data_IF_093121275593
#
_entry.id   IF_093121275593
#
_cell.length_a   1.000
_cell.length_b   1.000
_cell.length_c   1.000
_cell.angle_alpha   90.00
_cell.angle_beta   90.00
_cell.angle_gamma   90.00
#
_symmetry.space_group_name_H-M   'P 1'
#
loop_
_entity.id
_entity.type
_entity.pdbx_description
1 polymer ?
#
# COMPACT_ATOMS: atom_id res chain seq x y z
N UNK A 1 2.50 27.33 -19.71
CA UNK A 1 2.43 26.39 -19.29
C UNK A 1 1.52 26.22 -18.03
N UNK A 2 1.05 25.71 -17.25
CA UNK A 2 0.19 25.50 -16.30
C UNK A 2 0.64 24.43 -15.04
N UNK A 3 1.77 25.38 -14.16
CA UNK A 3 2.36 24.75 -13.24
C UNK A 3 2.05 23.53 -12.47
N UNK A 4 1.07 24.02 -11.89
CA UNK A 4 0.51 22.64 -11.18
C UNK A 4 -0.52 21.97 -12.10
N UNK A 5 -0.74 21.83 -13.06
CA UNK A 5 -1.22 20.58 -14.01
C UNK A 5 0.16 20.03 -14.26
N UNK A 6 1.41 20.36 -14.88
CA UNK A 6 2.41 19.60 -14.70
C UNK A 6 2.79 19.06 -13.68
N UNK A 7 2.13 19.57 -12.21
CA UNK A 7 2.83 18.65 -11.02
C UNK A 7 1.68 17.73 -10.65
N UNK A 8 0.57 18.11 -11.22
CA UNK A 8 -0.32 16.89 -10.97
C UNK A 8 0.11 15.80 -11.77
N UNK A 9 0.36 15.78 -13.01
CA UNK A 9 0.58 14.93 -13.92
C UNK A 9 1.59 14.51 -13.48
N UNK A 10 2.56 14.82 -13.24
CA UNK A 10 4.12 14.25 -12.67
C UNK A 10 3.93 13.15 -11.17
N UNK A 11 2.49 13.29 -10.43
CA UNK A 11 2.57 12.52 -9.67
C UNK A 11 0.60 11.47 -9.28
N UNK A 12 0.03 11.89 -10.36
CA UNK A 12 -1.65 11.22 -10.85
C UNK A 12 -1.00 9.89 -11.62
N UNK A 13 -1.05 8.81 -11.42
CA UNK A 13 -0.72 7.15 -11.97
C UNK A 13 -1.78 6.88 -12.81
N UNK A 14 -3.02 7.20 -12.94
CA UNK A 14 -3.43 6.44 -13.81
C UNK A 14 -3.73 6.44 -14.93
N UNK A 15 -3.45 5.55 -16.11
CA UNK A 15 -3.37 5.34 -17.84
C UNK A 15 -4.97 5.97 -18.18
N UNK A 16 -5.62 4.91 -17.97
CA UNK A 16 -7.25 5.14 -18.17
C UNK A 16 -7.79 5.22 -17.17
N UNK A 17 -7.92 7.24 -16.24
CA UNK A 17 -8.66 6.88 -15.02
C UNK A 17 -10.48 6.60 -15.12
N UNK A 18 -10.92 6.65 -13.90
CA UNK A 18 -12.48 6.67 -13.76
C UNK A 18 -12.55 8.32 -13.76
N UNK A 19 -13.72 8.81 -14.37
CA UNK A 19 -13.72 9.82 -14.36
C UNK A 19 -15.07 10.40 -14.51
N UNK A 20 -15.50 11.36 -14.17
CA UNK A 20 -17.29 12.03 -13.89
C UNK A 20 -17.14 13.46 -13.68
N UNK A 21 -18.45 13.96 -14.12
CA UNK A 21 -18.47 15.76 -13.58
C UNK A 21 -19.18 15.60 -12.47
N UNK A 22 -19.96 14.54 -11.92
CA UNK A 22 -20.91 14.69 -11.16
C UNK A 22 -20.38 13.32 -9.81
N UNK A 23 -20.19 13.72 -8.72
CA UNK A 23 -20.11 13.29 -7.33
C UNK A 23 -20.43 11.45 -7.27
N UNK A 24 -21.84 11.55 -7.31
CA UNK A 24 -22.46 10.15 -7.78
C UNK A 24 -23.14 9.70 -8.93
N UNK A 25 -21.82 10.32 -9.93
CA UNK A 25 -22.27 9.81 -11.44
C UNK A 25 -21.29 8.75 -11.70
N UNK A 26 -22.59 8.20 -12.63
CA UNK A 26 -21.43 6.67 -13.81
C UNK A 26 -19.69 6.91 -14.15
N UNK A 27 -18.77 6.52 -13.25
CA UNK A 27 -17.87 7.08 -13.92
C UNK A 27 -17.11 6.17 -14.56
N UNK A 28 -16.67 6.41 -15.80
CA UNK A 28 -16.41 5.83 -17.18
C UNK A 28 -14.62 5.66 -17.15
N UNK A 29 -14.18 4.97 -17.29
CA UNK A 29 -12.97 4.70 -18.03
C UNK A 29 -12.20 5.75 -19.27
N UNK A 30 -11.39 6.74 -19.47
CA UNK A 30 -11.01 7.78 -20.34
C UNK A 30 -9.68 7.62 -20.50
N UNK A 31 -9.20 8.44 -21.24
CA UNK A 31 -8.15 9.20 -21.38
C UNK A 31 -7.89 9.99 -20.34
N UNK A 32 -6.18 10.55 -20.05
CA UNK A 32 -6.11 11.09 -18.84
C UNK A 32 -5.91 12.66 -19.15
N UNK A 33 -6.24 13.49 -20.51
CA UNK A 33 -6.43 14.17 -20.78
C UNK A 33 -7.98 14.81 -20.50
N UNK A 34 -8.60 13.75 -21.20
CA UNK A 34 -10.16 14.05 -20.99
C UNK A 34 -10.61 14.13 -19.33
N UNK A 35 -9.71 13.29 -18.60
CA UNK A 35 -9.86 13.38 -17.36
C UNK A 35 -9.87 14.60 -16.45
N UNK A 36 -8.68 15.11 -16.73
CA UNK A 36 -8.38 16.36 -16.20
C UNK A 36 -9.03 17.38 -16.58
N UNK A 37 -10.59 17.47 -17.60
CA UNK A 37 -11.33 18.27 -17.93
C UNK A 37 -12.80 18.10 -16.70
N UNK A 38 -12.35 16.69 -15.98
CA UNK A 38 -13.55 16.44 -15.23
C UNK A 38 -13.61 16.44 -13.76
N UNK A 39 -14.86 17.01 -13.18
CA UNK A 39 -14.41 17.22 -11.86
C UNK A 39 -14.13 16.18 -10.97
N UNK A 40 -14.05 15.09 -10.95
CA UNK A 40 -13.77 14.46 -10.00
C UNK A 40 -13.26 13.26 -11.29
N UNK A 41 -12.44 12.62 -10.75
CA UNK A 41 -11.41 11.65 -11.22
C UNK A 41 -10.42 10.11 -9.90
N UNK A 42 -10.45 9.14 -10.45
CA UNK A 42 -9.33 8.14 -10.07
C UNK A 42 -8.39 8.56 -9.33
N UNK A 43 -8.36 8.53 -8.19
CA UNK A 43 -6.91 9.11 -7.41
C UNK A 43 -5.85 8.40 -7.73
N UNK A 44 -5.83 6.67 -7.91
CA UNK A 44 -4.81 6.00 -7.89
C UNK A 44 -5.13 4.81 -9.05
N UNK A 45 -4.20 4.24 -9.41
CA UNK A 45 -4.22 2.84 -10.23
C UNK A 45 -4.42 1.78 -9.13
N UNK A 46 -5.57 0.46 -9.40
CA UNK A 46 -5.51 -0.43 -7.85
C UNK A 46 -4.38 -0.94 -7.67
N UNK A 47 -2.69 -1.26 -8.44
CA UNK A 47 -1.61 -1.71 -8.07
C UNK A 47 -0.63 -0.76 -7.45
N UNK A 48 -0.83 0.67 -7.27
CA UNK A 48 -0.14 1.78 -7.16
C UNK A 48 -0.63 2.96 -6.94
N UNK A 49 -0.15 3.15 -5.71
CA UNK A 49 -0.89 4.34 -4.67
C UNK A 49 0.23 5.52 -4.57
N UNK A 50 0.38 6.55 -5.23
CA UNK A 50 0.92 7.94 -5.30
C UNK A 50 0.43 9.02 -4.59
N UNK A 51 -0.74 8.64 -3.89
CA UNK A 51 -1.58 9.82 -3.43
C UNK A 51 -2.25 9.39 -2.15
N UNK A 52 -1.57 9.99 -0.90
CA UNK A 52 -2.29 10.00 0.25
C UNK A 52 -3.67 10.58 0.00
N UNK A 53 -4.85 10.73 0.48
CA UNK A 53 -5.98 11.18 1.01
C UNK A 53 -6.79 11.29 1.84
N UNK A 54 -7.03 12.31 2.44
CA UNK A 54 -7.81 12.40 3.62
C UNK A 54 -8.72 12.75 3.54
N UNK A 55 -10.32 12.21 3.22
CA UNK A 55 -11.52 13.79 2.88
C UNK A 55 -11.97 13.96 4.47
N UNK A 56 -11.90 15.19 4.09
CA UNK A 56 -12.35 15.81 5.82
C UNK A 56 -13.79 16.78 4.99
N UNK A 57 -15.28 16.14 6.11
CA UNK A 57 -16.03 17.10 5.63
C UNK A 57 -16.13 17.98 7.32
N UNK A 58 -15.66 18.60 7.86
CA UNK A 58 -15.33 19.46 8.03
C UNK A 58 -15.22 20.99 7.37
N UNK A 59 -15.37 22.30 7.85
CA UNK A 59 -15.78 23.24 7.18
C UNK A 59 -14.07 24.13 7.13
N UNK A 60 -12.87 23.58 7.63
CA UNK A 60 -11.56 23.53 7.69
C UNK A 60 -10.64 22.77 7.08
N UNK A 61 -11.20 21.93 5.85
CA UNK A 61 -10.14 21.25 5.18
C UNK A 61 -8.85 21.79 5.13
N UNK A 62 -8.32 22.87 5.06
CA UNK A 62 -7.53 23.57 4.21
C UNK A 62 -6.07 24.44 5.61
N UNK A 63 -7.07 24.73 6.52
CA UNK A 63 -6.32 25.26 7.46
C UNK A 63 -6.10 24.23 8.66
N UNK A 64 -6.56 23.12 9.16
CA UNK A 64 -6.45 21.84 9.69
C UNK A 64 -5.10 21.34 9.95
N UNK A 65 -4.44 21.53 8.56
CA UNK A 65 -3.23 20.62 8.56
C UNK A 65 -1.91 22.16 9.45
N UNK A 66 -2.27 22.43 8.91
CA UNK A 66 -1.16 23.63 9.77
C UNK A 66 -1.31 24.18 11.02
N UNK A 67 -2.58 23.83 11.41
CA UNK A 67 -3.00 23.94 12.97
C UNK A 67 -2.85 22.87 13.69
N UNK A 68 -2.49 21.76 12.71
CA UNK A 68 -2.47 20.24 13.70
C UNK A 68 -0.51 20.12 13.32
N UNK A 69 -0.06 21.38 12.89
CA UNK A 69 1.54 21.03 12.77
C UNK A 69 2.67 20.00 11.96
N UNK A 70 0.85 19.80 11.04
CA UNK A 70 1.78 18.89 9.91
C UNK A 70 1.88 19.69 8.54
N UNK A 71 2.86 19.08 7.87
CA UNK A 71 3.77 19.57 6.52
C UNK A 71 2.78 20.03 5.99
N UNK A 72 2.47 21.28 4.98
CA UNK A 72 1.46 21.97 4.20
C UNK A 72 0.81 20.75 3.10
N UNK A 73 0.03 19.91 3.11
CA UNK A 73 -0.16 19.59 1.39
C UNK A 73 -0.09 19.50 0.47
N UNK A 74 0.49 18.55 -0.81
CA UNK A 74 0.45 18.91 -1.26
C UNK A 74 -0.23 19.77 -2.56
N UNK A 75 -1.75 19.33 -2.26
CA UNK A 75 -3.04 20.61 -2.28
C UNK A 75 -3.94 19.71 -1.33
N UNK A 76 -5.44 20.71 -1.32
CA UNK A 76 -6.41 20.40 -0.93
C UNK A 76 -7.21 21.04 -1.85
N UNK A 77 -8.27 19.72 -2.17
CA UNK A 77 -9.76 20.60 -3.10
C UNK A 77 -10.69 20.51 -2.20
N UNK A 78 -11.32 21.76 -1.99
CA UNK A 78 -12.56 22.13 -1.42
C UNK A 78 -13.86 22.22 -1.89
N UNK A 79 -14.67 22.03 -1.54
CA UNK A 79 -15.56 22.10 -1.89
C UNK A 79 -15.88 23.72 -1.27
N UNK A 80 -16.57 24.98 -3.07
CA UNK A 80 -16.61 26.40 -2.75
C UNK A 80 -17.66 26.51 -1.43
N UNK A 81 -18.45 25.94 -1.28
CA UNK A 81 -19.84 25.96 -0.66
C UNK A 81 -19.69 25.65 1.46
N UNK A 82 -18.98 24.45 1.01
CA UNK A 82 -18.93 23.66 2.64
C UNK A 82 -17.35 23.95 3.38
N UNK A 83 -16.40 24.36 2.34
CA UNK A 83 -15.14 24.09 2.68
C UNK A 83 -14.40 22.75 3.25
N UNK A 84 -15.37 21.95 2.89
CA UNK A 84 -15.05 20.17 3.04
C UNK A 84 -14.33 19.92 2.03
N UNK A 85 -13.05 19.08 2.49
CA UNK A 85 -12.01 18.93 1.49
C UNK A 85 -10.94 17.94 0.92
N UNK A 86 -11.00 17.60 0.16
CA UNK A 86 -9.78 16.64 -0.30
C UNK A 86 -8.52 16.41 0.19
N UNK A 87 -7.24 16.28 1.31
CA UNK A 87 -6.47 16.52 1.75
C UNK A 87 -5.41 15.87 1.14
N UNK A 88 -4.71 16.43 0.07
CA UNK A 88 -3.82 15.38 -0.66
C UNK A 88 -2.09 15.48 -0.26
N UNK A 89 -1.83 13.93 -0.17
CA UNK A 89 -0.28 14.05 -0.21
C UNK A 89 0.38 13.30 -1.27
N UNK A 90 1.11 14.21 -2.22
CA UNK A 90 1.12 13.14 -3.08
C UNK A 90 2.81 13.04 -2.99
N UNK A 91 2.97 11.15 -2.81
CA UNK A 91 4.54 10.94 -3.17
C UNK A 91 5.06 11.13 -3.92
N UNK A 92 6.63 10.98 -3.66
CA UNK A 92 7.85 11.30 -4.66
C UNK A 92 8.36 9.92 -5.16
N UNK A 93 7.86 8.64 -4.46
CA UNK A 93 7.63 7.45 -4.95
C UNK A 93 6.87 6.89 -4.48
N UNK A 94 5.68 6.54 -5.31
CA UNK A 94 4.82 5.80 -5.52
C UNK A 94 5.09 4.49 -5.01
N UNK A 95 3.52 3.62 -4.20
CA UNK A 95 4.41 2.58 -3.16
C UNK A 95 2.92 1.33 -4.27
N UNK A 96 4.45 0.00 -4.64
CA UNK A 96 3.75 -0.85 -4.99
C UNK A 96 3.01 -1.85 -4.27
N UNK A 97 1.33 -1.92 -5.03
CA UNK A 97 0.65 -2.80 -4.03
C UNK A 97 0.22 -4.48 -4.25
N UNK A 98 1.15 -4.82 -5.01
CA UNK A 98 0.99 -5.88 -5.81
C UNK A 98 1.78 -6.54 -4.80
N UNK A 99 1.46 -8.24 -4.73
CA UNK A 99 1.48 -9.12 -3.79
C UNK A 99 3.05 -9.19 -3.82
N UNK A 100 3.89 -9.57 -4.91
CA UNK A 100 5.20 -9.44 -4.76
C UNK A 100 6.35 -7.74 -4.41
N UNK A 101 5.47 -7.20 -4.34
CA UNK A 101 6.21 -6.14 -3.73
C UNK A 101 6.67 -6.09 -2.35
N UNK A 102 7.27 -5.26 -1.85
CA UNK A 102 8.26 -5.09 -0.51
C UNK A 102 6.88 -4.63 0.31
N UNK A 103 7.36 -5.34 1.51
CA UNK A 103 5.72 -5.22 2.48
C UNK A 103 6.24 -4.34 3.70
N UNK A 104 7.18 -3.50 3.56
CA UNK A 104 7.66 -2.34 4.25
C UNK A 104 7.50 -1.43 4.01
N UNK A 105 7.13 -0.84 2.72
CA UNK A 105 6.91 0.54 2.40
C UNK A 105 5.43 0.47 2.35
N UNK A 106 4.48 -0.89 1.86
CA UNK A 106 3.11 -1.15 1.78
C UNK A 106 2.89 -0.83 3.44
N UNK A 107 3.14 -1.55 4.88
CA UNK A 107 3.22 -1.61 5.88
C UNK A 107 3.03 -0.31 6.69
N UNK A 108 3.84 0.77 6.07
CA UNK A 108 4.65 2.59 6.22
C UNK A 108 3.24 3.45 5.63
N UNK A 109 2.95 2.70 4.65
CA UNK A 109 1.74 3.66 4.31
C UNK A 109 0.61 3.34 4.49
N UNK A 110 0.70 2.44 5.03
CA UNK A 110 -0.80 1.75 6.12
C UNK A 110 -1.30 2.51 7.21
N UNK A 111 0.37 2.74 7.94
CA UNK A 111 0.50 3.94 9.03
C UNK A 111 0.13 4.93 8.82
N UNK A 112 0.89 5.52 7.59
CA UNK A 112 0.59 6.92 7.81
C UNK A 112 -0.93 7.15 7.14
N UNK A 113 -1.63 6.51 6.37
CA UNK A 113 -3.08 6.64 5.90
C UNK A 113 -3.74 6.74 7.46
N UNK A 114 -3.74 5.34 8.35
CA UNK A 114 -4.51 5.40 9.40
C UNK A 114 -4.20 6.82 10.36
N UNK A 115 -2.44 7.13 10.09
CA UNK A 115 -2.18 8.06 11.38
C UNK A 115 -3.08 9.76 10.88
N UNK A 116 -2.88 9.89 9.60
CA UNK A 116 -3.71 10.70 8.70
C UNK A 116 -5.25 10.86 9.13
N UNK A 117 -5.67 9.56 8.92
CA UNK A 117 -7.52 9.47 8.70
C UNK A 117 -7.59 9.77 10.23
N UNK A 118 -6.99 9.51 10.85
CA UNK A 118 -7.04 9.94 12.47
C UNK A 118 -7.13 11.15 13.15
N UNK A 119 -5.70 12.20 12.45
CA UNK A 119 -5.18 13.35 13.00
C UNK A 119 -6.07 14.07 11.99
N UNK A 120 -6.83 14.26 11.30
CA UNK A 120 -7.35 14.93 10.08
C UNK A 120 -8.70 15.09 10.54
N UNK A 121 -9.13 14.25 11.52
CA UNK A 121 -10.92 13.82 11.36
C UNK A 121 -11.12 12.88 10.23
N UNK A 122 -10.67 12.14 9.43
CA UNK A 122 -11.03 11.73 7.70
C UNK A 122 -12.44 11.01 8.11
N UNK A 123 -13.10 11.38 6.96
CA UNK A 123 -14.44 10.28 6.67
C UNK A 123 -14.16 9.01 6.28
N UNK A 124 -14.62 8.13 7.67
CA UNK A 124 -14.27 7.05 7.79
C UNK A 124 -14.93 6.30 6.56
N UNK A 125 -15.96 6.69 6.19
CA UNK A 125 -16.52 6.08 4.80
C UNK A 125 -16.03 6.15 3.55
N UNK A 126 -15.21 7.29 3.40
CA UNK A 126 -14.11 7.81 2.11
C UNK A 126 -13.40 6.56 2.04
N UNK A 127 -13.15 6.15 0.56
CA UNK A 127 -12.98 4.92 0.10
C UNK A 127 -11.35 4.96 -0.71
N UNK A 128 -10.92 6.35 -1.02
CA UNK A 128 -10.01 6.36 -1.10
C UNK A 128 -9.94 6.31 -3.18
N UNK A 129 -10.73 5.84 -3.60
CA UNK A 129 -11.24 5.29 -5.35
C UNK A 129 -11.17 6.90 -5.50
N UNK A 130 -12.33 7.66 -5.49
CA UNK A 130 -12.07 9.03 -6.37
C UNK A 130 -12.07 10.19 -5.93
N UNK A 131 -11.46 11.04 -6.39
CA UNK A 131 -10.81 12.19 -5.76
C UNK A 131 -11.70 13.08 -6.57
N UNK A 132 -12.23 14.65 -5.46
CA UNK A 132 -12.12 15.85 -6.37
C UNK A 132 -10.76 16.24 -7.29
N UNK A 133 -10.94 16.25 -9.10
CA UNK A 133 -9.81 17.18 -9.06
C UNK A 133 -9.29 18.59 -9.21
N UNK A 134 -7.99 19.03 -8.62
CA UNK A 134 -7.44 20.17 -8.39
C UNK A 134 -7.77 21.17 -9.74
N UNK A 135 -7.59 20.18 -10.54
CA UNK A 135 -8.17 21.65 -11.95
C UNK A 135 -9.52 21.68 -12.73
N UNK A 136 -10.19 20.81 -11.77
CA UNK A 136 -11.34 21.63 -12.03
C UNK A 136 -12.00 22.78 -11.76
N UNK A 137 -12.75 23.54 -12.45
CA UNK A 137 -12.96 24.69 -11.91
C UNK A 137 -14.94 24.75 -10.81
N UNK A 138 -15.17 23.50 -10.71
CA UNK A 138 -15.91 23.18 -9.57
C UNK A 138 -15.63 22.67 -8.28
N UNK A 139 -14.35 23.04 -7.85
CA UNK A 139 -13.12 22.97 -6.51
C UNK A 139 -12.83 24.18 -6.63
N UNK A 140 -12.12 24.51 -5.35
CA UNK A 140 -11.60 25.48 -5.18
C UNK A 140 -10.27 24.88 -4.22
N UNK A 141 -8.79 24.54 -5.47
CA UNK A 141 -7.87 23.99 -5.40
C UNK A 141 -6.75 25.07 -4.45
N UNK A 142 -6.35 24.27 -3.06
CA UNK A 142 -5.37 25.11 -2.35
C UNK A 142 -4.02 24.30 -2.35
N UNK A 143 -3.06 25.07 -3.16
CA UNK A 143 -1.59 24.31 -3.75
C UNK A 143 -1.07 24.73 -2.06
N UNK A 144 0.11 23.77 -1.86
CA UNK A 144 1.23 23.15 -1.11
C UNK A 144 2.47 24.49 -1.43
N UNK A 145 3.16 24.58 -0.85
CA UNK A 145 4.65 24.86 -1.21
C UNK A 145 5.03 24.32 -2.03
N UNK A 146 6.22 25.06 -3.09
CA UNK A 146 6.91 24.54 -3.85
C UNK A 146 6.69 23.16 -4.76
N UNK A 147 5.29 22.75 -5.03
CA UNK A 147 4.74 21.67 -5.41
C UNK A 147 5.46 20.51 -4.53
N UNK A 148 5.66 20.25 -3.40
CA UNK A 148 6.56 19.24 -2.92
C UNK A 148 5.63 18.00 -2.89
N UNK A 149 6.65 17.05 -3.15
CA UNK A 149 6.30 15.44 -2.81
C UNK A 149 6.70 14.63 -1.92
N UNK A 150 6.15 13.98 -0.90
CA UNK A 150 6.42 13.81 0.36
C UNK A 150 7.51 12.00 -0.19
N UNK A 151 8.52 12.33 0.36
CA UNK A 151 8.54 10.10 1.39
C UNK A 151 8.17 10.00 2.03
N UNK A 152 8.06 8.05 1.51
CA UNK A 152 7.30 7.88 3.28
C UNK A 152 7.69 8.28 4.56
N UNK A 153 8.95 8.01 4.62
CA UNK A 153 9.89 8.19 5.71
C UNK A 153 9.36 9.81 6.39
N UNK A 154 8.91 10.65 5.47
CA UNK A 154 9.10 12.20 5.98
C UNK A 154 7.17 11.98 6.44
N UNK A 155 6.86 11.88 5.87
CA UNK A 155 5.31 12.23 5.98
C UNK A 155 5.45 11.05 7.37
N UNK A 156 6.14 9.89 7.77
CA UNK A 156 6.21 9.11 8.91
C UNK A 156 6.84 10.18 10.08
N UNK A 157 7.69 10.80 9.96
CA UNK A 157 8.42 11.44 10.57
C UNK A 157 7.80 12.72 11.46
N UNK A 158 7.14 13.07 10.54
CA UNK A 158 5.59 14.66 10.73
C UNK A 158 4.88 13.51 11.78
N UNK A 159 4.20 12.31 11.03
CA UNK A 159 2.96 12.06 11.93
C UNK A 159 3.72 11.55 13.65
N UNK A 160 5.21 10.99 13.27
CA UNK A 160 5.22 10.51 14.43
C UNK A 160 5.76 11.76 16.08
N UNK A 161 6.18 12.69 15.19
CA UNK A 161 6.58 13.89 16.23
C UNK A 161 5.38 14.32 17.10
N UNK A 162 4.07 14.22 15.89
CA UNK A 162 2.83 14.52 16.58
C UNK A 162 2.34 13.43 17.39
N UNK A 163 2.83 11.68 17.72
CA UNK A 163 2.23 11.34 18.27
C UNK A 163 1.20 10.31 17.66
N UNK A 164 1.00 10.99 16.80
CA UNK A 164 -0.12 10.06 15.16
C UNK A 164 0.09 9.20 14.83
N UNK A 165 1.38 8.92 14.21
CA UNK A 165 1.84 7.63 13.85
C UNK A 165 1.52 6.12 14.57
N UNK A 166 0.46 5.24 13.90
CA UNK A 166 0.84 3.87 14.81
C UNK A 166 1.52 3.48 15.04
N UNK A 167 1.55 2.47 16.15
CA UNK A 167 2.70 1.46 16.35
C UNK A 167 3.17 0.13 15.17
N UNK A 168 3.58 -0.16 15.30
CA UNK A 168 3.96 -0.98 13.81
C UNK A 168 3.24 -2.60 14.41
N UNK A 169 2.93 -2.50 15.12
CA UNK A 169 2.10 -3.83 15.47
C UNK A 169 0.86 -3.62 16.34
N UNK A 170 0.08 -2.44 16.06
CA UNK A 170 -1.41 -1.95 16.42
C UNK A 170 -2.04 -1.95 15.30
N UNK A 171 -2.01 -3.43 15.35
CA UNK A 171 -3.70 -3.68 14.35
C UNK A 171 -4.93 -3.22 14.30
N UNK A 172 -5.20 -2.63 15.93
CA UNK A 172 -6.33 -1.25 16.36
C UNK A 172 -6.42 -0.20 15.26
N UNK A 173 -4.84 0.62 15.67
CA UNK A 173 -5.07 1.76 14.89
C UNK A 173 -4.54 1.87 13.58
N UNK A 174 -4.85 0.45 12.76
CA UNK A 174 -4.64 -0.03 11.54
C UNK A 174 -5.98 0.01 10.98
N UNK A 175 -7.02 -0.01 11.38
CA UNK A 175 -8.33 0.02 10.94
C UNK A 175 -8.86 1.28 10.16
N UNK A 176 -8.50 1.67 10.25
CA UNK A 176 -8.83 3.34 9.36
C UNK A 176 -7.85 3.27 8.16
N UNK A 177 -7.31 2.02 7.84
CA UNK A 177 -6.49 2.28 6.63
C UNK A 177 -7.33 1.64 5.28
N UNK A 178 -7.06 2.37 4.06
CA UNK A 178 -7.63 1.71 3.20
C UNK A 178 -6.35 0.12 2.92
N UNK A 179 -5.65 0.26 2.79
CA UNK A 179 -3.87 -0.53 2.79
C UNK A 179 -4.02 -2.08 4.00
N UNK A 180 -4.48 -0.94 4.90
CA UNK A 180 -4.23 -1.95 6.23
C UNK A 180 -5.24 -3.01 6.14
N UNK A 181 -6.85 -3.11 5.50
CA UNK A 181 -7.44 -4.19 5.34
C UNK A 181 -7.05 -5.53 4.86
N UNK A 182 -6.17 -5.08 3.60
CA UNK A 182 -5.33 -5.48 2.43
C UNK A 182 -4.19 -6.55 3.31
N UNK A 183 -3.56 -6.30 3.37
CA UNK A 183 -2.05 -6.07 4.27
C UNK A 183 -2.58 -7.56 5.27
N UNK A 184 -3.77 -7.32 6.30
CA UNK A 184 -4.27 -8.02 7.45
C UNK A 184 -4.56 -9.36 6.84
N UNK A 185 -5.31 -9.30 5.83
CA UNK A 185 -6.30 -10.41 5.73
C UNK A 185 -5.17 -11.26 4.80
N UNK A 186 -3.59 -10.63 3.86
CA UNK A 186 -3.09 -11.16 3.08
C UNK A 186 -1.98 -11.64 4.47
N UNK A 187 -1.63 -11.02 5.08
CA UNK A 187 -0.45 -11.77 5.79
C UNK A 187 -1.18 -13.13 7.36
N UNK A 188 -2.34 -12.55 7.46
CA UNK A 188 -2.99 -13.81 7.98
C UNK A 188 -3.36 -14.74 7.09
N UNK A 189 -3.68 -14.78 6.23
CA UNK A 189 -3.65 -15.84 5.16
C UNK A 189 -2.95 -16.56 4.93
N UNK A 190 -1.87 -16.24 4.03
CA UNK A 190 -0.17 -16.28 3.87
C UNK A 190 0.25 -17.12 4.80
N UNK A 191 0.12 -16.71 6.28
CA UNK A 191 1.00 -17.23 7.55
C UNK A 191 -0.29 -19.24 7.82
N UNK A 192 -1.50 -19.01 7.76
CA UNK A 192 -1.88 -19.92 7.81
C UNK A 192 -2.26 -20.74 6.45
N UNK A 193 -1.60 -20.11 5.24
CA UNK A 193 -1.49 -21.09 4.30
C UNK A 193 -0.34 -22.19 4.13
N UNK A 194 1.00 -21.44 4.77
CA UNK A 194 2.22 -22.08 4.61
C UNK A 194 2.16 -23.56 5.07
N UNK A 195 1.58 -23.30 6.57
CA UNK A 195 1.74 -24.16 7.44
C UNK A 195 0.60 -25.68 7.17
N UNK A 196 -0.58 -25.35 5.83
CA UNK A 196 -1.18 -26.14 5.42
C UNK A 196 -0.91 -27.02 4.25
N UNK A 197 -0.64 -26.32 3.31
CA UNK A 197 -0.49 -26.28 1.83
C UNK A 197 0.20 -27.92 1.75
N UNK A 198 1.00 -27.90 2.32
CA UNK A 198 1.77 -29.44 2.25
C UNK A 198 0.72 -30.56 2.30
N UNK A 199 -0.19 -30.60 2.75
CA UNK A 199 -1.34 -31.86 3.06
C UNK A 199 -2.25 -31.52 2.16
N UNK A 200 -2.29 -30.90 0.74
CA UNK A 200 -3.27 -30.85 -0.33
C UNK A 200 -2.29 -31.09 -1.46
N UNK A 201 -2.93 -32.76 -2.54
CA UNK A 201 -2.86 -32.85 -3.78
C UNK A 201 -3.51 -32.44 -4.85
N UNK A 202 -4.44 -31.47 -4.88
CA UNK A 202 -5.19 -30.88 -5.83
C UNK A 202 -5.13 -29.50 -6.22
N UNK A 203 -5.21 -28.68 -6.75
CA UNK A 203 -4.86 -27.76 -6.74
C UNK A 203 -5.94 -27.16 -6.65
N UNK A 204 -7.32 -27.14 -7.06
CA UNK A 204 -8.31 -27.01 -7.43
C UNK A 204 -9.18 -27.05 -5.99
N UNK A 205 -8.79 -27.84 -5.49
CA UNK A 205 -9.06 -27.66 -4.08
C UNK A 205 -8.23 -27.31 -3.13
N UNK A 206 -7.34 -26.67 -3.13
CA UNK A 206 -6.23 -26.07 -2.59
C UNK A 206 -6.78 -24.69 -2.82
N UNK A 207 -7.38 -23.86 -4.19
CA UNK A 207 -7.97 -22.95 -4.19
C UNK A 207 -9.00 -22.14 -3.53
N UNK A 208 -9.70 -23.49 -3.52
CA UNK A 208 -11.50 -23.26 -2.74
C UNK A 208 -11.07 -23.07 -1.61
N UNK A 209 -10.40 -24.19 -1.12
CA UNK A 209 -9.89 -23.88 0.79
C UNK A 209 -9.60 -22.51 1.18
N UNK A 210 -8.39 -22.01 0.65
CA UNK A 210 -7.90 -20.72 0.76
C UNK A 210 -8.64 -19.66 0.51
N UNK A 211 -9.91 -19.71 -0.50
CA UNK A 211 -11.06 -18.99 -0.87
C UNK A 211 -12.07 -18.58 0.57
N UNK A 212 -11.90 -20.12 0.70
CA UNK A 212 -13.30 -20.35 1.66
C UNK A 212 -12.66 -19.49 2.99
N UNK A 213 -11.27 -20.02 3.30
CA UNK A 213 -10.96 -19.28 4.76
C UNK A 213 -10.29 -17.74 5.10
N UNK A 214 -10.12 -17.18 3.46
CA UNK A 214 -9.97 -15.80 3.25
C UNK A 214 -11.34 -15.21 3.32
N UNK A 215 -12.29 -15.23 2.74
CA UNK A 215 -13.99 -15.10 3.14
C UNK A 215 -14.26 -15.16 4.52
N UNK A 216 -14.62 -16.15 5.09
CA UNK A 216 -14.48 -16.55 6.49
C UNK A 216 -13.46 -15.61 7.14
N UNK A 217 -12.61 -14.94 7.42
CA UNK A 217 -11.67 -14.28 7.76
C UNK A 217 -12.00 -12.62 7.59
N UNK A 218 -12.85 -12.05 6.02
CA UNK A 218 -12.98 -11.13 5.96
C UNK A 218 -14.51 -10.77 6.76
N UNK A 219 -15.23 -12.03 6.61
CA UNK A 219 -16.66 -11.56 7.48
C UNK A 219 -16.37 -11.65 9.06
N UNK A 220 -15.27 -12.74 9.21
CA UNK A 220 -15.34 -12.67 11.15
C UNK A 220 -14.30 -11.58 11.51
N UNK A 221 -13.70 -11.19 10.85
CA UNK A 221 -12.80 -9.99 11.82
C UNK A 221 -12.71 -8.53 10.88
N UNK A 222 -12.58 -8.81 9.75
CA UNK A 222 -12.12 -7.88 8.80
C UNK A 222 -13.49 -6.70 8.90
N UNK A 223 -14.52 -7.45 9.04
CA UNK A 223 -16.09 -6.68 8.64
C UNK A 223 -16.39 -6.48 10.33
N UNK A 224 -15.77 -6.61 11.33
CA UNK A 224 -15.65 -6.40 12.47
C UNK A 224 -15.25 -5.20 13.15
N UNK A 225 -13.64 -5.79 13.02
CA UNK A 225 -12.64 -4.80 13.44
C UNK A 225 -12.21 -3.49 12.47
N UNK A 226 -12.43 -3.55 11.39
CA UNK A 226 -12.40 -2.50 10.63
C UNK A 226 -13.73 -1.21 10.82
N UNK A 227 -13.08 0.32 10.22
CA UNK A 227 -14.43 0.89 10.50
C UNK A 227 -14.76 1.24 9.03
N UNK A 228 -14.34 0.80 7.99
CA UNK A 228 -14.81 0.74 6.58
C UNK A 228 -15.42 -0.78 6.37
N UNK A 229 -15.81 -1.71 7.28
CA UNK A 229 -16.16 -3.19 7.13
C UNK A 229 -15.31 -4.27 6.51
N UNK A 230 -16.18 -4.96 5.79
CA UNK A 230 -15.35 -6.17 5.11
C UNK A 230 -14.53 -5.21 3.69
N UNK A 231 -13.33 -6.49 3.14
CA UNK A 231 -13.53 -5.78 1.54
C UNK A 231 -14.50 -6.61 0.81
N UNK A 232 -14.12 -6.05 -0.45
CA UNK A 232 -15.19 -6.17 -1.44
C UNK A 232 -14.90 -7.72 -1.94
N UNK A 233 -15.70 -8.67 -2.45
CA UNK A 233 -15.60 -9.88 -3.10
C UNK A 233 -14.63 -10.43 -3.65
N UNK A 234 -14.41 -9.24 -4.69
CA UNK A 234 -12.98 -9.51 -5.61
C UNK A 234 -11.82 -9.32 -4.74
N UNK A 235 -11.99 -8.26 -4.05
CA UNK A 235 -10.68 -8.23 -3.70
C UNK A 235 -10.38 -9.45 -2.69
N UNK A 236 -10.75 -10.02 -1.70
CA UNK A 236 -10.97 -11.03 -1.19
C UNK A 236 -10.50 -12.48 -2.30
N UNK A 237 -11.09 -12.50 -2.92
CA UNK A 237 -10.77 -13.46 -4.68
C UNK A 237 -9.20 -12.99 -4.77
N UNK A 238 -8.72 -11.73 -5.26
CA UNK A 238 -7.56 -11.52 -5.85
C UNK A 238 -6.50 -11.63 -4.46
N UNK A 239 -6.85 -12.02 -3.86
CA UNK A 239 -6.28 -11.80 -2.39
C UNK A 239 -5.95 -13.43 -2.36
N UNK A 240 -6.82 -14.27 -1.64
CA UNK A 240 -7.16 -16.00 -2.01
C UNK A 240 -6.00 -16.40 -3.09
N UNK A 241 -6.58 -16.11 -4.49
CA UNK A 241 -5.69 -16.52 -5.61
C UNK A 241 -4.27 -16.28 -5.46
N UNK A 242 -4.16 -15.44 -5.09
CA UNK A 242 -2.65 -14.91 -5.07
C UNK A 242 -1.87 -15.83 -4.21
N UNK A 243 -2.50 -15.91 -2.66
CA UNK A 243 -1.69 -16.66 -1.79
C UNK A 243 -1.86 -17.67 -2.15
N UNK A 244 -3.07 -19.12 -2.90
CA UNK A 244 -2.89 -20.17 -3.27
C UNK A 244 -2.02 -20.41 -4.43
N UNK A 245 -1.95 -19.75 -5.54
CA UNK A 245 -1.21 -19.57 -6.65
C UNK A 245 0.09 -19.93 -5.79
N UNK A 246 0.32 -18.95 -5.44
CA UNK A 246 2.16 -18.76 -5.04
C UNK A 246 2.45 -20.19 -3.95
N UNK A 247 1.58 -20.41 -3.20
CA UNK A 247 1.87 -21.84 -2.25
C UNK A 247 2.22 -22.81 -3.34
N UNK A 248 0.84 -23.35 -3.98
CA UNK A 248 1.27 -24.03 -4.52
C UNK A 248 2.65 -24.48 -5.24
N UNK A 249 3.00 -23.51 -5.91
CA UNK A 249 4.13 -23.22 -6.71
C UNK A 249 5.64 -23.21 -6.35
N UNK A 250 5.36 -22.79 -4.76
CA UNK A 250 6.69 -23.17 -3.86
C UNK A 250 6.68 -23.52 -2.86
N UNK A 251 6.14 -24.09 -2.34
CA UNK A 251 5.68 -25.25 -1.16
C UNK A 251 5.08 -26.31 -2.25
N UNK A 252 6.37 -27.37 -1.62
CA UNK A 252 6.31 -29.11 -1.70
C UNK A 252 5.18 -29.22 -0.90
N UNK A 253 4.43 -30.49 -1.63
CA UNK A 253 3.22 -31.49 -0.94
C UNK A 253 3.93 -32.37 0.22
N UNK A 254 4.66 -31.79 0.45
CA UNK A 254 5.65 -32.79 2.22
C UNK A 254 5.07 -31.95 3.80
N UNK A 255 5.59 -33.02 4.74
CA UNK A 255 5.27 -32.46 6.02
C UNK A 255 5.52 -30.89 6.17
N UNK A 256 4.86 -30.17 6.42
CA UNK A 256 5.21 -28.68 6.99
C UNK A 256 6.31 -28.67 7.87
N UNK A 257 6.83 -29.25 8.81
CA UNK A 257 8.22 -29.34 9.14
C UNK A 257 9.43 -29.53 8.52
N UNK A 258 9.19 -30.87 7.79
CA UNK A 258 10.51 -31.08 6.83
C UNK A 258 10.48 -29.36 5.53
N UNK A 259 9.65 -29.28 5.26
CA UNK A 259 9.69 -28.02 4.57
C UNK A 259 10.25 -26.72 5.06
N UNK A 260 9.90 -26.87 6.46
CA UNK A 260 10.43 -25.38 6.78
C UNK A 260 12.00 -25.99 7.51
N UNK A 261 12.40 -27.02 7.32
CA UNK A 261 13.76 -27.67 7.96
C UNK A 261 14.50 -27.37 6.56
N UNK A 262 13.67 -27.66 5.31
CA UNK A 262 14.61 -27.88 4.14
C UNK A 262 15.08 -26.16 3.76
N UNK A 263 14.03 -24.88 3.94
CA UNK A 263 14.04 -23.71 3.49
C UNK A 263 14.84 -23.08 4.58
N UNK A 264 15.22 -23.35 5.68
CA UNK A 264 16.37 -22.83 7.12
C UNK A 264 17.70 -23.31 6.53
N UNK A 265 17.55 -24.38 6.13
CA UNK A 265 19.10 -25.16 5.55
C UNK A 265 19.28 -24.48 4.54
N UNK A 266 18.34 -24.18 3.40
CA UNK A 266 18.82 -23.40 2.12
C UNK A 266 19.19 -21.87 2.29
N UNK A 267 18.64 -21.11 2.96
CA UNK A 267 18.82 -20.00 4.21
C UNK A 267 20.01 -19.84 4.59
N UNK A 268 20.48 -20.55 6.14
CA UNK A 268 21.32 -21.00 5.89
C UNK A 268 22.85 -20.89 5.10
N UNK A 269 22.55 -21.92 4.31
CA UNK A 269 23.85 -21.71 3.11
C UNK A 269 23.72 -20.81 2.65
N UNK A 270 22.81 -19.68 2.02
CA UNK A 270 22.66 -18.47 1.65
C UNK A 270 23.30 -17.39 2.25
N UNK A 271 23.27 -17.98 3.48
CA UNK A 271 24.14 -16.37 4.94
C UNK A 271 25.54 -16.96 5.12
N UNK A 272 25.88 -18.44 5.25
CA UNK A 272 27.08 -18.72 4.98
C UNK A 272 27.89 -18.36 3.66
N UNK A 273 27.51 -18.84 2.88
CA UNK A 273 28.66 -18.43 1.43
C UNK A 273 28.25 -16.44 1.32
N UNK A 274 27.03 -15.70 1.66
CA UNK A 274 27.35 -13.89 2.12
C UNK A 274 28.50 -13.83 2.85
N UNK A 275 28.38 -14.25 3.52
CA UNK A 275 29.69 -13.97 4.85
C UNK A 275 30.99 -14.56 4.59
N UNK A 276 30.87 -16.15 4.12
CA UNK A 276 32.45 -16.70 4.21
C UNK A 276 32.72 -17.13 2.77
N UNK A 277 31.92 -17.16 1.94
CA UNK A 277 32.08 -17.30 0.41
C UNK A 277 33.09 -16.21 -0.33
N UNK A 278 32.95 -15.11 0.14
CA UNK A 278 34.05 -13.97 0.22
C UNK A 278 35.52 -13.92 0.35
N UNK A 279 35.52 -14.92 1.47
CA UNK A 279 36.87 -15.58 2.02
C UNK A 279 37.48 -16.72 1.34
N UNK A 280 36.70 -17.70 1.24
CA UNK A 280 36.79 -18.79 0.42
C UNK A 280 38.06 -18.34 -0.69
N UNK A 281 37.40 -17.58 -1.65
CA UNK A 281 37.98 -16.62 -2.90
C UNK A 281 39.18 -16.13 -2.58
N UNK A 282 39.32 -15.27 -1.18
CA UNK A 282 40.67 -14.91 -0.84
C UNK A 282 41.86 -15.91 -0.57
N UNK A 283 41.29 -17.01 0.17
CA UNK A 283 42.15 -17.86 1.24
C UNK A 283 43.10 -18.57 -0.26
N UNK A 284 41.77 -18.93 -1.12
CA UNK A 284 42.46 -20.21 -2.72
C UNK A 284 43.16 -19.17 -3.15
N UNK A 285 43.24 -17.82 -3.59
CA UNK A 285 43.99 -17.20 -3.95
C UNK A 285 45.13 -16.95 -3.53
N UNK A 286 45.54 -17.17 -1.64
CA UNK A 286 46.62 -16.58 -1.05
C UNK A 286 47.64 -18.05 -1.26
N UNK A 287 46.67 -18.95 -1.24
CA UNK A 287 47.35 -20.66 -1.38
C UNK A 287 47.90 -20.98 -2.41
N UNK A 288 47.50 -20.13 -3.21
CA UNK A 288 48.01 -20.49 -5.39
C UNK A 288 49.07 -19.49 -5.44
N UNK A 289 49.42 -18.17 -4.75
CA UNK A 289 50.16 -17.48 -4.66
C UNK A 289 51.63 -18.22 -3.88
N UNK A 290 51.62 -18.52 -2.61
CA UNK A 290 52.86 -19.60 -2.08
C UNK A 290 52.88 -20.38 -3.00
N UNK A 291 53.60 -20.73 -3.88
CA UNK A 291 54.49 -21.55 -5.06
C UNK A 291 55.83 -21.77 -3.78
N UNK A 292 56.08 -23.57 -3.59
CA UNK A 292 57.36 -23.52 -2.66
C UNK A 292 58.74 -22.90 -3.40
N UNK A 293 58.89 -22.03 -2.38
CA UNK A 293 60.69 -21.87 -2.96
C UNK A 293 61.28 -22.78 -2.82
N UNK A 294 61.92 -24.08 -3.83
CA UNK A 294 62.96 -24.54 -3.28
C UNK A 294 62.65 -25.48 -4.82
N UNK A 295 63.62 -24.60 -5.81
CA UNK A 295 65.31 -25.38 -6.84
C UNK A 295 65.88 -24.16 -7.40
#
# INVERSE_FOLDING_TARGET
>A
MNPHADFLNACWMPRAPLASDAKDGTYKRTTRAKALTLAYIEANPLVLQSLIITDHDGGMADELPGLLGLPAPSWTALNPHTNSGHIVYALAAPVCLTDAANRRPIRLLARIESGLATILEGDPAFTGRITKNPLSETHLPIWGEDQHRYGLKELATALSNLGALPRYDDHKALTTSGVGRNVDLFDYLRKWAYTRRGSYQDQAEWEAIVLDRATLRNEDKIANDYTRGALNHNEVIHIARSVARWTWRNIAPIPTDEWLKQKQAERGRKSANKRWGKNDAKKTVKKLIEVPKNA
#
